data_IF_953724575923
#
_entry.id   IF_953724575923
#
_cell.length_a   1.000
_cell.length_b   1.000
_cell.length_c   1.000
_cell.angle_alpha   90.00
_cell.angle_beta   90.00
_cell.angle_gamma   90.00
#
_symmetry.space_group_name_H-M   'P 1'
#
loop_
_entity.id
_entity.type
_entity.pdbx_description
1 polymer ?
#
# COMPACT_ATOMS: atom_id res chain seq x y z
N UNK A 1 -7.92 -28.51 2.02
CA UNK A 1 -6.51 -29.08 2.68
C UNK A 1 -6.92 -29.77 4.19
N UNK A 2 -6.05 -30.26 5.14
CA UNK A 2 -6.27 -30.14 6.16
C UNK A 2 -4.88 -29.95 7.12
N UNK A 3 -4.16 -29.56 8.25
CA UNK A 3 -3.12 -28.98 8.43
C UNK A 3 -2.43 -30.54 9.34
N UNK A 4 -1.37 -30.58 8.32
CA UNK A 4 -0.14 -31.65 9.13
C UNK A 4 0.83 -31.49 10.22
N UNK A 5 1.80 -30.30 10.09
CA UNK A 5 2.33 -29.89 10.74
C UNK A 5 2.86 -28.41 10.75
N UNK A 6 3.03 -27.56 11.44
CA UNK A 6 3.43 -26.55 11.45
C UNK A 6 4.57 -25.86 12.61
N UNK A 7 5.39 -25.38 12.08
CA UNK A 7 6.86 -25.01 12.86
C UNK A 7 6.97 -23.26 12.54
N UNK A 8 6.37 -22.96 13.67
CA UNK A 8 6.76 -20.95 13.65
C UNK A 8 8.12 -20.60 13.01
N UNK A 9 8.31 -19.28 11.72
CA UNK A 9 9.06 -18.77 11.14
C UNK A 9 9.98 -20.12 10.41
N UNK A 10 9.36 -21.13 9.94
CA UNK A 10 10.01 -22.66 8.90
C UNK A 10 9.15 -22.52 7.80
N UNK A 11 8.36 -23.66 8.66
CA UNK A 11 7.34 -24.30 7.62
C UNK A 11 5.78 -24.60 8.30
N UNK A 12 5.09 -24.51 6.96
CA UNK A 12 3.26 -25.15 7.46
C UNK A 12 3.47 -26.22 6.29
N UNK A 13 3.14 -27.42 6.72
CA UNK A 13 2.33 -28.73 5.83
C UNK A 13 1.04 -28.92 5.54
N UNK A 14 0.40 -28.95 4.43
CA UNK A 14 -0.63 -29.39 4.55
C UNK A 14 -1.14 -30.20 3.07
N UNK A 15 -1.85 -31.17 3.73
CA UNK A 15 -2.29 -32.20 2.96
C UNK A 15 -4.23 -32.01 2.68
N UNK A 16 -4.25 -32.73 1.26
CA UNK A 16 -5.56 -32.82 0.67
C UNK A 16 -6.23 -33.70 1.65
N UNK A 17 -7.40 -32.76 2.10
CA UNK A 17 -8.69 -33.04 2.98
C UNK A 17 -9.24 -33.99 2.47
N UNK A 18 -9.77 -35.34 2.16
CA UNK A 18 -10.73 -36.65 2.04
C UNK A 18 -11.89 -35.97 1.93
N UNK A 19 -12.49 -34.69 3.18
CA UNK A 19 -13.76 -34.49 3.49
C UNK A 19 -14.11 -33.60 3.04
N UNK A 20 -13.41 -32.90 1.88
CA UNK A 20 -13.92 -31.74 1.18
C UNK A 20 -14.56 -31.69 0.13
N UNK A 21 -15.53 -31.32 -0.44
CA UNK A 21 -16.69 -31.23 -1.13
C UNK A 21 -16.29 -30.53 -2.09
N UNK A 22 -15.66 -29.52 -2.80
CA UNK A 22 -14.60 -29.10 -3.85
C UNK A 22 -14.73 -29.74 -4.89
N UNK A 23 -13.71 -28.98 -5.63
CA UNK A 23 -12.88 -29.69 -6.89
C UNK A 23 -11.43 -29.66 -6.02
N UNK A 24 -11.28 -31.24 -6.37
CA UNK A 24 -10.12 -31.61 -5.79
C UNK A 24 -8.85 -30.95 -7.08
N UNK A 25 -7.65 -30.54 -6.48
CA UNK A 25 -6.77 -29.94 -7.61
C UNK A 25 -5.62 -31.02 -7.75
N UNK A 26 -4.51 -30.96 -8.81
CA UNK A 26 -3.39 -31.90 -8.82
C UNK A 26 -2.54 -32.14 -7.44
N UNK A 27 -2.64 -31.18 -6.31
CA UNK A 27 -2.02 -30.91 -5.51
C UNK A 27 -2.07 -31.95 -4.28
N UNK A 28 -1.58 -32.79 -4.12
CA UNK A 28 -1.98 -33.62 -2.66
C UNK A 28 -1.43 -33.06 -1.64
N UNK A 29 -0.17 -32.44 -1.48
CA UNK A 29 0.03 -31.89 -0.51
C UNK A 29 1.13 -30.56 -1.01
N UNK A 30 0.87 -29.67 0.05
CA UNK A 30 1.46 -28.33 0.16
C UNK A 30 2.52 -28.23 0.93
N UNK A 31 3.69 -27.48 1.14
CA UNK A 31 5.13 -27.14 1.51
C UNK A 31 5.01 -25.81 1.82
N UNK A 32 4.57 -24.78 2.47
CA UNK A 32 4.55 -23.46 2.51
C UNK A 32 6.71 -23.44 3.32
N UNK A 33 7.52 -22.66 2.91
CA UNK A 33 8.33 -22.18 3.37
C UNK A 33 8.50 -20.93 3.65
N UNK A 34 9.36 -20.59 4.54
CA UNK A 34 9.39 -18.87 5.05
C UNK A 34 10.21 -18.57 4.66
N UNK A 35 10.39 -17.97 3.89
CA UNK A 35 11.89 -17.01 3.71
C UNK A 35 11.94 -15.74 3.21
N UNK A 36 13.07 -15.29 3.39
CA UNK A 36 12.83 -13.82 3.10
C UNK A 36 12.96 -13.80 1.30
N UNK A 37 12.80 -12.40 0.80
CA UNK A 37 12.69 -12.37 -0.83
C UNK A 37 13.87 -12.86 -1.64
N UNK A 38 15.21 -12.45 -1.32
CA UNK A 38 16.21 -13.00 -2.06
C UNK A 38 16.34 -14.67 -1.82
N UNK A 39 16.54 -15.44 -0.27
CA UNK A 39 16.40 -16.82 -0.26
C UNK A 39 15.18 -17.35 -1.12
N UNK A 40 14.34 -16.60 -0.89
CA UNK A 40 12.86 -17.66 -2.03
C UNK A 40 13.18 -17.62 -3.08
N UNK A 41 13.47 -16.03 -3.98
CA UNK A 41 14.42 -15.85 -5.23
C UNK A 41 15.37 -16.60 -5.97
N UNK A 42 16.54 -17.22 -4.77
CA UNK A 42 17.64 -18.16 -5.24
C UNK A 42 16.67 -19.58 -4.71
N UNK A 43 15.93 -19.91 -3.89
CA UNK A 43 15.71 -21.34 -3.90
C UNK A 43 14.64 -21.48 -4.65
N UNK A 44 13.75 -20.60 -5.66
CA UNK A 44 13.00 -20.93 -6.72
C UNK A 44 13.99 -21.47 -8.33
N UNK A 45 14.63 -20.26 -8.35
CA UNK A 45 15.74 -20.47 -9.60
C UNK A 45 16.71 -21.48 -8.95
N UNK A 46 17.10 -22.90 -8.36
CA UNK A 46 17.50 -23.32 -8.17
C UNK A 46 17.05 -24.71 -8.23
N UNK A 47 15.32 -24.71 -8.23
CA UNK A 47 14.04 -25.74 -8.40
C UNK A 47 13.71 -26.29 -6.72
N UNK A 48 14.04 -25.99 -5.74
CA UNK A 48 13.70 -26.26 -4.58
C UNK A 48 12.45 -26.00 -4.33
N UNK A 49 11.57 -24.85 -5.02
CA UNK A 49 10.24 -24.32 -4.85
C UNK A 49 9.71 -24.40 -6.07
N UNK A 50 8.52 -24.63 -6.06
CA UNK A 50 7.82 -24.62 -6.60
C UNK A 50 7.25 -23.19 -7.39
N UNK A 51 6.70 -22.95 -6.51
CA UNK A 51 6.29 -21.34 -6.62
C UNK A 51 6.89 -20.29 -5.68
N UNK A 52 7.20 -19.39 -6.12
CA UNK A 52 7.57 -18.13 -5.12
C UNK A 52 6.71 -16.72 -5.43
N UNK A 53 6.82 -16.08 -4.70
CA UNK A 53 6.07 -14.45 -4.69
C UNK A 53 7.44 -13.86 -4.84
N UNK A 54 7.39 -13.14 -5.69
CA UNK A 54 8.89 -11.73 -5.65
C UNK A 54 8.25 -10.48 -6.29
N UNK A 55 9.17 -10.34 -5.75
CA UNK A 55 9.20 -8.39 -6.23
C UNK A 55 9.17 -8.09 -7.50
N UNK A 56 7.90 -6.61 -8.07
CA UNK A 56 8.26 -6.57 -9.59
C UNK A 56 9.49 -5.85 -10.26
N UNK A 57 10.21 -5.57 -9.58
CA UNK A 57 11.75 -5.03 -9.99
C UNK A 57 12.91 -5.99 -10.03
N UNK A 58 12.24 -7.77 -9.32
CA UNK A 58 12.61 -9.06 -9.87
C UNK A 58 11.78 -9.67 -10.84
N UNK A 59 10.82 -9.34 -11.99
CA UNK A 59 9.89 -10.22 -12.59
C UNK A 59 10.80 -10.11 -13.98
N UNK A 60 11.89 -9.06 -14.30
CA UNK A 60 12.73 -8.72 -15.51
C UNK A 60 13.56 -9.85 -16.10
N UNK A 61 14.27 -10.88 -14.83
CA UNK A 61 15.09 -11.95 -14.90
C UNK A 61 14.67 -13.51 -15.46
N UNK A 62 13.38 -13.68 -15.44
CA UNK A 62 12.72 -15.15 -15.07
C UNK A 62 13.52 -15.94 -16.70
N UNK A 63 12.76 -15.02 -17.94
CA UNK A 63 13.47 -16.01 -19.16
C UNK A 63 14.78 -17.06 -19.19
N UNK A 64 15.57 -16.86 -18.41
CA UNK A 64 17.01 -17.39 -18.14
C UNK A 64 17.09 -19.01 -17.33
N UNK A 65 16.11 -19.07 -16.42
CA UNK A 65 16.13 -19.97 -15.56
C UNK A 65 14.95 -21.02 -15.79
N UNK A 66 14.40 -21.17 -17.03
CA UNK A 66 12.97 -21.80 -16.95
C UNK A 66 12.14 -21.82 -16.22
N UNK A 67 11.82 -20.72 -15.82
CA UNK A 67 10.85 -20.53 -14.86
C UNK A 67 9.48 -20.07 -15.62
N UNK A 68 8.67 -20.27 -15.06
CA UNK A 68 7.13 -19.06 -15.96
C UNK A 68 6.98 -17.92 -14.94
N UNK A 69 6.52 -17.28 -15.41
CA UNK A 69 6.39 -15.39 -14.65
C UNK A 69 4.66 -15.93 -14.83
N UNK A 70 4.03 -15.41 -13.07
CA UNK A 70 2.62 -15.24 -13.62
C UNK A 70 2.77 -13.72 -13.02
N UNK A 71 2.02 -13.28 -13.79
CA UNK A 71 1.43 -11.52 -13.12
C UNK A 71 -0.09 -11.50 -13.07
N UNK A 72 -0.37 -11.16 -11.90
CA UNK A 72 -1.65 -11.26 -11.37
C UNK A 72 -2.21 -9.46 -10.96
N UNK A 73 -3.04 -9.56 -11.27
CA UNK A 73 -4.37 -8.15 -10.93
C UNK A 73 -4.28 -8.11 -9.80
N UNK A 74 -4.12 -6.68 -8.78
CA UNK A 74 -4.85 -7.03 -7.48
C UNK A 74 -5.40 -5.32 -7.15
N UNK A 75 -5.90 -5.42 -6.25
CA UNK A 75 -6.15 -4.46 -5.63
C UNK A 75 -5.67 -4.02 -4.33
N UNK A 76 -4.23 -4.61 -4.24
CA UNK A 76 -3.44 -4.16 -3.24
C UNK A 76 -2.58 -2.85 -3.70
N UNK A 77 -2.73 -1.81 -2.87
CA UNK A 77 -2.43 -0.38 -2.78
C UNK A 77 -1.06 -0.54 -2.23
N UNK A 78 -0.34 0.66 -2.51
CA UNK A 78 0.52 1.10 -1.82
C UNK A 78 0.50 2.69 -1.68
N UNK A 79 1.20 3.83 -0.52
CA UNK A 79 0.59 4.81 0.02
C UNK A 79 1.43 5.57 0.90
N UNK A 80 1.53 6.86 1.20
CA UNK A 80 2.42 7.57 2.40
C UNK A 80 0.95 7.80 3.07
N UNK A 81 0.95 7.12 4.25
CA UNK A 81 -0.10 7.73 5.18
C UNK A 81 0.72 9.29 5.83
N UNK A 82 0.06 10.16 6.54
CA UNK A 82 0.66 11.83 7.10
C UNK A 82 0.16 11.52 8.23
N UNK A 83 0.56 11.54 9.77
CA UNK A 83 0.29 11.85 10.87
C UNK A 83 -0.62 13.56 10.50
N UNK A 84 -1.83 14.20 11.11
CA UNK A 84 -2.70 14.88 10.86
C UNK A 84 -2.72 15.86 11.74
N UNK A 85 -2.49 15.31 12.97
CA UNK A 85 -2.11 16.46 13.93
C UNK A 85 -0.87 16.83 14.27
N UNK A 86 -0.68 18.07 14.91
CA UNK A 86 0.98 18.52 15.54
C UNK A 86 1.10 17.54 16.92
N UNK A 87 2.23 17.84 16.58
CA UNK A 87 3.30 16.88 17.82
C UNK A 87 3.04 17.63 18.85
N UNK A 88 3.00 16.54 19.84
CA UNK A 88 2.97 16.73 21.25
C UNK A 88 1.84 15.71 21.90
N UNK A 89 1.11 14.54 21.33
CA UNK A 89 0.72 13.95 22.34
C UNK A 89 1.36 12.32 22.22
N UNK A 90 0.60 11.87 22.78
CA UNK A 90 0.84 10.11 22.52
C UNK A 90 -0.46 9.75 22.88
N UNK A 91 0.02 8.28 22.27
CA UNK A 91 -0.92 7.20 22.23
C UNK A 91 -1.61 6.37 23.85
N UNK A 92 -2.17 5.04 23.63
CA UNK A 92 -2.28 4.48 24.48
C UNK A 92 -1.16 4.01 25.06
N UNK A 93 -0.64 3.41 24.46
CA UNK A 93 1.08 2.90 24.45
C UNK A 93 2.12 3.54 24.40
N UNK A 94 1.83 4.92 24.59
CA UNK A 94 2.72 6.03 24.87
C UNK A 94 3.94 5.92 23.75
N UNK A 95 3.85 6.04 22.41
CA UNK A 95 3.85 6.71 21.39
C UNK A 95 3.29 7.78 20.92
N UNK A 96 4.76 8.43 20.45
CA UNK A 96 4.18 9.62 20.04
C UNK A 96 3.61 9.65 18.68
N UNK A 97 2.81 11.08 18.94
CA UNK A 97 1.20 11.30 17.65
C UNK A 97 1.58 12.42 17.42
N UNK A 98 1.56 12.84 16.36
CA UNK A 98 1.14 14.07 15.12
C UNK A 98 2.81 14.76 14.60
N UNK A 99 2.82 15.18 13.81
CA UNK A 99 3.73 16.14 12.85
C UNK A 99 3.92 17.15 12.98
N UNK A 100 4.24 18.34 13.33
CA UNK A 100 4.38 19.54 12.81
C UNK A 100 4.05 20.36 11.50
N UNK A 101 5.11 19.77 10.41
CA UNK A 101 5.19 19.51 9.25
C UNK A 101 3.92 19.26 8.29
N UNK A 102 3.54 17.76 8.80
CA UNK A 102 2.78 17.13 7.90
C UNK A 102 1.29 17.50 8.24
N UNK A 103 1.24 18.02 9.55
CA UNK A 103 -0.12 18.56 9.92
C UNK A 103 -0.50 19.87 8.81
N UNK A 104 0.35 20.33 8.62
CA UNK A 104 0.08 21.60 7.37
C UNK A 104 -0.49 20.40 6.23
N UNK A 105 -1.84 21.07 5.72
CA UNK A 105 -2.26 20.03 4.15
C UNK A 105 -1.25 20.92 3.28
N UNK A 106 -0.62 21.93 3.32
CA UNK A 106 -0.01 22.55 2.00
C UNK A 106 1.27 21.54 1.89
N UNK A 107 1.49 20.89 2.89
CA UNK A 107 2.74 19.89 2.71
C UNK A 107 2.69 18.54 1.89
N UNK A 108 0.90 18.43 2.92
CA UNK A 108 0.04 16.97 2.38
C UNK A 108 0.48 17.37 0.50
N UNK A 109 -0.46 18.27 0.38
CA UNK A 109 -1.01 18.77 -1.22
C UNK A 109 0.15 18.54 -2.35
N UNK A 110 1.35 19.14 -1.83
CA UNK A 110 2.48 19.37 -2.44
C UNK A 110 3.04 17.86 -2.85
N UNK A 111 3.03 17.11 -1.61
CA UNK A 111 3.94 15.83 -2.20
C UNK A 111 3.11 15.08 -2.95
N UNK A 112 1.65 15.45 -2.51
CA UNK A 112 1.26 14.79 -3.53
C UNK A 112 0.84 15.00 -5.17
N UNK A 113 1.30 15.97 -5.35
CA UNK A 113 1.55 17.09 -6.80
C UNK A 113 2.58 16.91 -7.30
N UNK A 114 3.83 16.58 -6.52
CA UNK A 114 5.35 16.32 -6.94
C UNK A 114 5.01 15.14 -7.50
N UNK A 115 4.22 13.51 -6.63
CA UNK A 115 5.20 12.74 -6.90
C UNK A 115 4.21 12.39 -8.28
N UNK A 116 5.53 11.76 -9.43
CA UNK A 116 4.93 11.00 -10.29
C UNK A 116 4.86 9.69 -10.43
N UNK A 117 3.46 9.37 -10.30
CA UNK A 117 3.20 7.80 -10.01
C UNK A 117 2.83 7.04 -11.49
N UNK A 118 3.27 7.87 -12.79
CA UNK A 118 3.39 6.98 -13.62
C UNK A 118 5.11 6.34 -13.94
N UNK A 119 5.92 7.51 -13.57
CA UNK A 119 7.20 7.36 -13.27
C UNK A 119 7.30 6.44 -12.57
N UNK A 120 6.61 6.07 -11.05
CA UNK A 120 6.82 5.34 -9.88
C UNK A 120 6.32 3.60 -10.74
N UNK A 121 5.20 3.63 -11.55
CA UNK A 121 5.00 2.10 -12.06
C UNK A 121 5.31 1.80 -12.94
N UNK A 122 6.54 2.84 -14.05
CA UNK A 122 6.92 1.95 -15.13
C UNK A 122 8.43 1.95 -14.69
N UNK A 123 9.38 2.55 -14.05
CA UNK A 123 10.55 2.71 -13.76
C UNK A 123 11.03 1.86 -11.86
N UNK A 124 10.04 1.97 -11.51
CA UNK A 124 10.14 1.47 -10.02
C UNK A 124 9.90 0.13 -9.74
N UNK A 125 8.50 -0.26 -10.31
CA UNK A 125 7.64 -1.66 -10.83
C UNK A 125 7.61 -2.10 -11.92
N UNK A 126 8.87 -1.66 -13.24
CA UNK A 126 9.09 -2.29 -14.16
C UNK A 126 7.79 -2.78 -14.92
N UNK A 127 6.94 -1.69 -14.55
CA UNK A 127 5.11 -1.80 -15.21
C UNK A 127 4.26 -2.61 -14.79
N UNK A 128 4.70 -3.37 -13.58
CA UNK A 128 4.07 -4.26 -12.93
C UNK A 128 3.01 -3.50 -11.79
N UNK A 129 2.55 -2.30 -12.35
CA UNK A 129 1.60 -1.28 -11.26
C UNK A 129 0.74 -0.33 -11.93
N UNK A 130 -0.19 0.02 -11.53
CA UNK A 130 -1.23 0.97 -12.03
C UNK A 130 -0.52 2.56 -11.19
N UNK A 131 -0.90 3.57 -11.34
CA UNK A 131 -0.85 4.74 -10.79
C UNK A 131 -2.36 4.60 -9.87
N UNK A 132 -2.06 5.25 -8.36
CA UNK A 132 -3.53 5.04 -7.94
C UNK A 132 -3.57 6.54 -7.30
N UNK A 133 -4.78 7.22 -6.72
CA UNK A 133 -5.29 8.50 -6.34
C UNK A 133 -6.13 7.61 -4.89
N UNK A 134 -6.74 6.93 -4.72
CA UNK A 134 -7.85 6.10 -3.90
C UNK A 134 -6.80 5.21 -3.26
N UNK A 135 -7.47 5.15 -1.59
CA UNK A 135 -7.43 3.24 -0.97
C UNK A 135 -7.87 2.36 -2.22
N UNK A 136 -9.13 2.71 -2.34
CA UNK A 136 -9.84 1.69 -3.77
C UNK A 136 -9.68 1.98 -4.97
N UNK A 137 -9.00 2.21 -5.68
CA UNK A 137 -8.66 2.60 -7.02
C UNK A 137 -9.02 1.29 -7.90
N UNK A 138 -9.95 1.74 -9.12
CA UNK A 138 -10.32 1.15 -9.62
C UNK A 138 -11.14 0.23 -9.26
N UNK A 139 -12.23 0.22 -8.07
CA UNK A 139 -12.98 0.17 -7.49
C UNK A 139 -14.41 0.58 -8.07
N UNK A 140 -15.90 -0.23 -7.79
CA UNK A 140 -17.31 0.74 -7.96
C UNK A 140 -17.38 2.16 -7.02
N UNK A 141 -16.96 2.22 -6.06
CA UNK A 141 -16.88 2.79 -4.96
C UNK A 141 -15.46 4.23 -4.86
N UNK A 142 -14.41 3.83 -5.77
CA UNK A 142 -13.84 4.77 -6.08
C UNK A 142 -14.61 6.09 -6.52
N UNK A 143 -14.32 7.35 -5.77
CA UNK A 143 -14.75 8.52 -6.50
C UNK A 143 -13.76 9.32 -7.68
N UNK A 144 -13.99 8.82 -8.95
CA UNK A 144 -13.35 9.29 -9.69
C UNK A 144 -12.81 10.71 -9.58
N UNK A 145 -13.38 11.71 -9.48
CA UNK A 145 -13.26 12.97 -9.19
C UNK A 145 -11.35 13.62 -8.42
N UNK A 146 -11.12 12.32 -7.58
CA UNK A 146 -10.05 12.82 -7.08
C UNK A 146 -8.62 12.25 -7.95
N UNK A 147 -8.82 11.34 -9.20
CA UNK A 147 -7.95 11.63 -10.21
C UNK A 147 -7.56 12.69 -10.68
N UNK A 148 -5.77 13.48 -10.77
CA UNK A 148 -5.59 14.59 -10.84
C UNK A 148 -4.10 14.28 -11.81
N UNK A 149 -3.81 15.56 -12.83
CA UNK A 149 -2.49 15.39 -12.55
C UNK A 149 -1.60 15.32 -12.15
N UNK A 150 -0.70 14.51 -11.79
CA UNK A 150 0.29 14.63 -11.07
C UNK A 150 2.12 14.56 -11.34
N UNK A 151 3.23 14.62 -11.28
CA UNK A 151 4.74 14.88 -11.53
C UNK A 151 4.49 16.22 -11.44
N UNK A 152 3.63 17.24 -10.91
CA UNK A 152 3.76 18.71 -11.29
C UNK A 152 4.50 19.36 -9.98
N UNK A 153 6.13 19.87 -10.25
CA UNK A 153 6.69 20.07 -9.57
C UNK A 153 6.15 21.86 -9.15
N UNK A 154 5.87 22.66 -10.26
CA UNK A 154 5.97 24.01 -10.29
C UNK A 154 4.50 24.16 -9.59
N UNK A 155 2.92 23.17 -9.51
CA UNK A 155 1.85 23.23 -8.95
C UNK A 155 2.36 22.91 -7.30
N UNK A 156 3.38 21.61 -7.02
CA UNK A 156 3.73 21.81 -5.79
C UNK A 156 4.49 22.48 -5.08
N UNK A 157 5.47 23.55 -6.18
CA UNK A 157 5.95 25.07 -5.19
C UNK A 157 5.22 25.67 -5.02
N UNK A 158 4.24 26.30 -5.85
CA UNK A 158 3.35 27.43 -5.38
C UNK A 158 2.44 27.07 -4.55
N UNK A 159 1.86 26.01 -4.28
CA UNK A 159 0.97 25.47 -3.07
C UNK A 159 2.04 25.57 -1.87
N UNK A 160 3.40 25.53 -1.56
CA UNK A 160 3.97 25.28 -0.79
C UNK A 160 4.34 27.00 -0.46
N UNK A 161 4.69 27.86 -1.30
CA UNK A 161 4.57 29.20 -1.41
C UNK A 161 3.63 30.10 -0.70
N UNK A 162 2.64 29.65 -1.21
CA UNK A 162 0.93 30.34 -0.82
C UNK A 162 0.80 30.22 0.57
N UNK A 163 0.74 29.07 0.92
CA UNK A 163 0.81 28.50 2.21
C UNK A 163 2.32 29.22 3.14
N UNK A 164 3.11 30.00 2.63
CA UNK A 164 4.44 30.05 3.51
C UNK A 164 5.45 29.88 3.82
N UNK A 165 5.61 28.78 3.27
CA UNK A 165 6.67 27.51 3.15
C UNK A 165 7.52 28.51 2.24
N UNK A 166 8.76 28.99 2.96
CA UNK A 166 9.73 29.75 2.27
C UNK A 166 10.79 28.94 1.95
N UNK A 167 11.74 28.95 0.80
CA UNK A 167 13.13 28.51 0.80
C UNK A 167 14.27 29.19 1.56
N UNK A 168 14.50 28.52 2.91
CA UNK A 168 15.87 29.04 3.34
C UNK A 168 17.23 28.95 3.22
N UNK A 169 18.47 29.64 3.85
CA UNK A 169 19.69 29.85 3.22
C UNK A 169 20.77 28.39 3.03
N UNK A 170 20.11 26.94 3.64
CA UNK A 170 20.07 25.88 3.61
C UNK A 170 19.13 24.98 2.36
N UNK A 171 18.27 25.71 1.94
CA UNK A 171 17.85 25.31 0.76
C UNK A 171 16.66 24.63 0.76
N UNK A 172 16.26 24.51 2.31
CA UNK A 172 15.42 23.97 3.02
C UNK A 172 13.57 24.45 2.93
N UNK A 173 12.36 24.14 2.45
CA UNK A 173 11.12 24.77 2.94
C UNK A 173 11.38 25.48 4.41
N UNK A 174 11.20 26.16 4.78
CA UNK A 174 10.81 26.48 6.33
C UNK A 174 9.26 27.68 6.56
N UNK A 175 8.58 27.42 7.37
CA UNK A 175 7.70 28.36 8.10
C UNK A 175 8.00 28.19 9.29
N UNK A 176 7.39 29.72 9.68
CA UNK A 176 7.34 29.88 11.47
C UNK A 176 8.59 29.19 12.18
N UNK A 177 9.57 28.88 11.57
CA UNK A 177 11.10 28.42 11.97
C UNK A 177 11.13 26.94 12.02
N UNK A 178 10.10 26.72 11.60
CA UNK A 178 9.99 24.82 11.31
C UNK A 178 10.33 24.39 9.93
N UNK A 179 11.80 23.49 9.72
CA UNK A 179 12.06 23.15 8.63
C UNK A 179 11.30 21.79 7.56
N UNK A 180 10.92 22.00 6.76
CA UNK A 180 10.08 20.64 6.44
C UNK A 180 11.39 19.71 5.90
N UNK A 181 11.14 19.25 7.28
CA UNK A 181 12.29 17.95 7.39
C UNK A 181 11.06 16.40 7.98
N UNK A 182 11.73 15.62 7.08
CA UNK A 182 10.46 13.89 7.51
C UNK A 182 11.58 13.32 7.41
N UNK A 183 10.54 12.31 8.09
CA UNK A 183 11.26 10.82 8.14
C UNK A 183 10.36 10.31 7.72
N UNK A 184 10.39 9.06 6.61
CA UNK A 184 9.75 8.76 5.73
C UNK A 184 9.90 7.23 6.57
N UNK A 185 9.21 6.17 7.06
CA UNK A 185 9.21 4.54 7.47
C UNK A 185 8.85 3.86 6.60
N UNK A 186 8.93 2.35 6.66
CA UNK A 186 8.55 1.66 6.09
C UNK A 186 9.26 0.22 6.12
N UNK A 187 8.79 -0.78 6.25
CA UNK A 187 9.00 -2.12 6.50
C UNK A 187 9.77 -2.44 6.01
N UNK A 188 10.98 -3.35 6.79
CA UNK A 188 12.31 -3.82 6.02
C UNK A 188 11.82 -5.01 5.46
N UNK A 189 12.85 -5.54 4.96
CA UNK A 189 12.76 -6.89 4.04
C UNK A 189 11.38 -6.69 2.96
N UNK A 190 11.04 -5.13 2.86
CA UNK A 190 10.21 -5.40 1.47
C UNK A 190 10.67 -4.67 0.73
N UNK A 191 11.33 -4.98 -0.48
CA UNK A 191 12.42 -4.61 -1.15
C UNK A 191 11.19 -3.48 -2.22
N UNK A 192 10.04 -3.68 -2.45
CA UNK A 192 8.91 -2.70 -3.47
C UNK A 192 8.72 -1.57 -2.33
N UNK A 193 9.20 -1.70 -0.92
CA UNK A 193 8.66 -0.24 -0.42
C UNK A 193 9.72 0.43 -0.28
N UNK A 194 11.36 -0.19 -0.04
CA UNK A 194 12.64 -0.01 0.01
C UNK A 194 12.64 1.50 -1.20
N UNK A 195 12.13 0.81 -2.32
CA UNK A 195 12.28 1.38 -3.96
C UNK A 195 11.61 2.28 -3.81
N UNK A 196 10.08 2.48 -3.47
CA UNK A 196 9.03 3.15 -3.44
C UNK A 196 9.80 4.57 -2.97
N UNK A 197 10.55 4.15 -1.47
CA UNK A 197 10.87 4.97 -0.48
C UNK A 197 11.79 6.20 -1.00
N UNK A 198 12.60 5.40 -1.54
CA UNK A 198 13.91 6.15 -2.31
C UNK A 198 13.49 6.89 -3.90
N UNK A 199 12.77 6.62 -4.15
CA UNK A 199 11.76 7.53 -5.31
C UNK A 199 11.39 8.84 -5.08
N UNK A 200 10.44 8.40 -4.08
CA UNK A 200 9.87 9.81 -3.52
C UNK A 200 10.69 10.55 -3.01
N UNK A 201 11.43 10.01 -2.29
CA UNK A 201 12.49 10.78 -2.07
C UNK A 201 13.23 11.67 -2.61
N UNK A 202 13.67 11.30 -3.73
CA UNK A 202 14.21 12.31 -5.06
C UNK A 202 13.03 12.91 -5.52
N UNK A 203 11.92 12.62 -5.68
CA UNK A 203 11.12 13.53 -6.40
C UNK A 203 10.54 14.69 -5.54
N UNK A 204 10.63 14.70 -4.35
CA UNK A 204 10.32 16.11 -3.34
C UNK A 204 11.65 16.60 -3.44
N UNK A 205 12.89 16.30 -3.44
CA UNK A 205 14.19 17.16 -3.35
C UNK A 205 13.84 18.27 -3.84
N UNK A 206 13.11 18.43 -5.32
CA UNK A 206 13.43 19.70 -5.74
C UNK A 206 13.00 20.97 -5.42
N UNK A 207 11.54 20.16 -4.08
CA UNK A 207 10.70 21.48 -3.69
C UNK A 207 11.46 21.76 -2.01
N UNK A 208 12.42 21.34 -1.81
CA UNK A 208 13.19 21.53 -0.52
C UNK A 208 12.71 21.69 0.47
N UNK A 209 11.99 19.96 0.17
CA UNK A 209 11.32 19.23 1.69
C UNK A 209 12.70 17.94 1.74
N UNK A 210 13.15 17.93 2.98
CA UNK A 210 14.23 17.05 3.29
C UNK A 210 13.22 15.57 3.58
N UNK A 211 13.66 14.35 2.80
CA UNK A 211 13.34 13.34 3.22
C UNK A 211 14.37 12.33 3.97
N UNK A 212 14.34 11.89 5.30
CA UNK A 212 15.75 10.55 6.28
C UNK A 212 14.52 9.44 5.80
N UNK A 213 15.05 8.72 5.37
CA UNK A 213 14.75 7.21 4.88
C UNK A 213 14.77 6.27 6.57
N UNK A 214 13.81 5.40 6.78
CA UNK A 214 14.04 4.48 8.48
C UNK A 214 13.46 3.27 7.84
N UNK A 215 13.63 2.06 8.65
CA UNK A 215 13.26 1.05 7.87
C UNK A 215 13.28 0.06 9.25
N UNK A 216 12.21 -1.00 9.69
CA UNK A 216 12.37 -1.82 10.71
C UNK A 216 11.26 -2.95 10.32
N UNK A 217 10.90 -3.78 11.32
CA UNK A 217 10.27 -4.68 11.39
C UNK A 217 8.69 -4.12 11.82
N UNK A 218 7.58 -4.69 11.59
CA UNK A 218 5.99 -4.20 11.67
C UNK A 218 6.06 -3.06 12.97
N UNK A 219 6.56 -4.00 13.70
CA UNK A 219 6.49 -3.80 15.64
C UNK A 219 7.11 -2.28 15.87
N UNK A 220 8.41 -2.02 14.99
CA UNK A 220 9.33 -0.96 15.01
C UNK A 220 8.67 0.22 14.48
N UNK A 221 7.66 0.25 13.31
CA UNK A 221 7.36 0.70 12.31
C UNK A 221 5.63 1.19 13.25
N UNK A 222 4.62 0.71 14.10
CA UNK A 222 3.94 0.64 14.96
C UNK A 222 4.43 1.66 15.51
N UNK A 223 5.18 1.67 16.51
CA UNK A 223 5.94 2.51 17.33
C UNK A 223 6.31 4.21 17.07
N UNK A 224 6.16 4.29 15.47
CA UNK A 224 6.67 5.29 14.81
C UNK A 224 5.98 6.15 13.90
N UNK A 225 4.90 5.20 13.27
CA UNK A 225 4.05 5.63 12.47
C UNK A 225 2.79 6.64 12.46
N UNK A 226 2.37 6.79 13.70
CA UNK A 226 1.84 8.21 14.60
C UNK A 226 2.38 9.35 14.26
N UNK A 227 3.83 9.46 14.28
CA UNK A 227 4.17 10.88 14.39
C UNK A 227 5.23 11.52 13.09
N UNK A 228 5.48 9.93 12.62
CA UNK A 228 5.97 10.10 11.20
C UNK A 228 5.22 9.82 9.96
N UNK A 229 5.28 10.52 8.60
CA UNK A 229 5.21 9.50 7.18
C UNK A 229 5.43 7.74 7.05
N UNK A 230 4.51 7.32 6.98
CA UNK A 230 5.03 6.02 6.49
C UNK A 230 4.22 5.67 5.80
N UNK A 231 5.08 4.61 5.18
CA UNK A 231 4.55 4.09 3.51
C UNK A 231 3.70 2.71 3.39
N UNK A 232 3.24 2.80 3.58
CA UNK A 232 1.61 1.64 3.67
C UNK A 232 1.11 0.69 2.43
N UNK A 233 0.51 -0.15 2.72
CA UNK A 233 -0.64 -0.46 2.03
C UNK A 233 -1.31 -1.59 2.45
N UNK A 234 -2.87 -1.49 1.65
CA UNK A 234 -3.62 -2.78 2.15
C UNK A 234 -4.09 -2.88 0.72
N UNK A 235 -5.42 -3.41 0.71
CA UNK A 235 -5.90 -3.80 -0.49
C UNK A 235 -7.42 -5.02 -0.27
N UNK A 236 -8.57 -4.15 -0.37
CA UNK A 236 -9.62 -5.15 -0.06
C UNK A 236 -10.65 -4.96 -1.51
N UNK A 237 -11.40 -5.84 -1.15
CA UNK A 237 -12.70 -5.82 -2.04
C UNK A 237 -13.87 -5.55 -1.47
N UNK A 238 -14.09 -4.82 -0.19
CA UNK A 238 -14.36 -4.27 0.47
C UNK A 238 -14.73 -2.93 1.18
N UNK A 239 -15.50 -1.91 0.63
CA UNK A 239 -15.44 -0.63 1.13
C UNK A 239 -15.21 -0.08 2.45
N UNK A 240 -15.39 -1.12 3.32
CA UNK A 240 -15.04 -0.44 4.69
C UNK A 240 -13.32 0.00 4.88
N UNK A 241 -11.96 -0.73 3.59
CA UNK A 241 -10.96 -0.52 4.01
C UNK A 241 -11.17 1.54 4.25
N UNK A 242 -12.06 2.19 3.54
CA UNK A 242 -12.25 3.67 3.48
C UNK A 242 -12.46 3.96 4.97
N UNK A 243 -13.21 2.95 5.73
CA UNK A 243 -13.48 3.52 7.31
C UNK A 243 -12.34 3.03 8.10
N UNK A 244 -11.51 1.76 7.82
CA UNK A 244 -10.18 1.90 8.00
C UNK A 244 -9.32 2.86 7.98
N UNK A 245 -9.23 3.81 6.76
CA UNK A 245 -8.28 4.59 6.66
C UNK A 245 -8.39 5.82 7.05
N UNK A 246 -10.00 6.20 7.59
CA UNK A 246 -10.47 7.60 7.34
C UNK A 246 -11.12 7.83 8.28
N UNK A 247 -11.74 6.51 9.24
CA UNK A 247 -12.44 7.41 10.39
C UNK A 247 -11.89 7.42 11.47
N UNK A 248 -12.26 8.83 12.42
CA UNK A 248 -11.24 8.68 13.45
C UNK A 248 -11.32 8.02 14.63
N UNK A 249 -12.56 7.03 14.45
CA UNK A 249 -13.06 5.63 15.42
C UNK A 249 -11.61 4.67 15.28
N UNK A 250 -10.89 4.27 13.53
CA UNK A 250 -10.13 3.56 13.39
C UNK A 250 -8.92 4.27 14.32
N UNK A 251 -8.60 5.20 14.42
CA UNK A 251 -7.78 6.30 14.85
C UNK A 251 -6.82 5.26 16.02
N UNK A 252 -5.64 4.99 15.64
CA UNK A 252 -4.59 3.90 16.82
C UNK A 252 -4.58 2.69 17.26
N UNK A 253 -6.05 2.58 16.28
CA UNK A 253 -6.12 1.14 16.32
C UNK A 253 -5.05 -0.16 15.72
N UNK A 254 -4.65 -0.82 15.88
CA UNK A 254 -3.73 -1.67 15.38
C UNK A 254 -2.80 -0.92 13.96
N UNK A 255 -3.08 -0.71 12.82
CA UNK A 255 -2.22 0.07 12.03
C UNK A 255 -3.38 0.07 10.91
N UNK A 256 -4.57 0.75 11.76
CA UNK A 256 -6.03 1.48 10.68
C UNK A 256 -5.60 2.79 11.36
N UNK A 257 -6.05 3.28 10.12
CA UNK A 257 -5.81 5.24 10.60
C UNK A 257 -4.94 5.71 11.56
N UNK A 258 -3.25 5.22 10.90
CA UNK A 258 -2.16 5.88 11.57
C UNK A 258 -1.88 7.28 11.53
N UNK A 259 -2.23 8.08 11.08
CA UNK A 259 -2.52 9.58 10.66
C UNK A 259 -3.03 10.43 11.82
N UNK A 260 -3.90 9.71 12.56
CA UNK A 260 -4.99 10.19 13.57
C UNK A 260 -5.80 11.34 12.41
N UNK A 261 -6.35 10.82 11.22
CA UNK A 261 -7.06 11.85 10.23
C UNK A 261 -8.50 11.54 11.34
N UNK A 262 -8.85 12.26 11.45
CA UNK A 262 -11.29 13.18 11.66
C UNK A 262 -11.21 14.02 10.42
N UNK A 263 -12.36 14.07 10.75
CA UNK A 263 -12.87 15.08 9.29
C UNK A 263 -14.26 14.66 9.75
N UNK A 264 -15.29 15.89 10.56
CA UNK A 264 -16.60 14.99 10.86
C UNK A 264 -17.82 15.23 9.54
N UNK A 265 -17.45 16.08 8.16
CA UNK A 265 -18.06 15.44 6.65
C UNK A 265 -18.10 13.57 6.75
N UNK A 266 -16.28 13.81 6.51
CA UNK A 266 -16.12 12.22 6.35
C UNK A 266 -16.16 11.00 7.07
N UNK A 267 -16.96 11.46 8.73
CA UNK A 267 -17.22 10.65 9.56
C UNK A 267 -18.92 10.62 8.94
N UNK A 268 -19.56 11.50 8.87
CA UNK A 268 -21.05 11.45 8.50
C UNK A 268 -21.06 10.33 6.98
N UNK A 269 -20.16 10.75 5.90
CA UNK A 269 -20.55 9.99 4.70
C UNK A 269 -20.21 8.70 5.02
N UNK A 270 -19.22 7.85 5.85
CA UNK A 270 -19.21 6.61 6.25
C UNK A 270 -19.79 6.41 7.11
N UNK A 271 -21.03 6.64 7.74
CA UNK A 271 -22.05 6.37 8.51
C UNK A 271 -23.24 6.13 7.62
N UNK A 272 -23.24 7.18 6.45
CA UNK A 272 -24.64 6.87 5.87
C UNK A 272 -24.07 5.80 4.68
N UNK A 273 -23.09 5.48 4.55
CA UNK A 273 -22.62 4.46 3.61
C UNK A 273 -23.08 3.22 4.15
N UNK A 274 -22.69 3.23 5.78
CA UNK A 274 -22.93 1.61 6.24
C UNK A 274 -24.17 1.15 6.48
N UNK A 275 -24.79 2.80 6.80
CA UNK A 275 -26.41 2.19 7.15
C UNK A 275 -27.29 2.80 5.71
N UNK A 276 -26.73 2.25 4.65
CA UNK A 276 -27.25 2.25 3.60
C UNK A 276 -28.12 0.65 3.78
N UNK A 277 -29.70 1.18 3.09
CA UNK A 277 -30.51 0.04 3.28
C UNK A 277 -29.79 -1.17 2.09
N UNK A 278 -29.58 -0.76 1.12
CA UNK A 278 -28.80 -1.64 -0.12
C UNK A 278 -27.56 -1.09 -0.47
N UNK A 279 -26.59 -2.05 -1.33
CA UNK A 279 -25.31 -1.76 -1.64
C UNK A 279 -25.27 -0.57 -2.63
N UNK A 280 -26.06 -0.49 -3.41
CA UNK A 280 -26.40 0.78 -4.90
C UNK A 280 -26.36 2.32 -4.38
N UNK A 281 -27.28 2.25 -3.23
CA UNK A 281 -27.48 3.35 -2.29
C UNK A 281 -26.21 3.50 -1.43
N UNK A 282 -25.57 2.30 -1.03
CA UNK A 282 -24.24 2.97 -0.48
C UNK A 282 -23.03 3.70 -1.35
N UNK A 283 -23.11 3.58 -2.54
CA UNK A 283 -21.58 3.81 -3.11
C UNK A 283 -21.55 5.24 -3.14
N UNK A 284 -22.71 5.79 -3.33
CA UNK A 284 -22.51 7.46 -3.22
C UNK A 284 -21.40 7.93 -2.03
N UNK A 285 -22.16 7.48 -1.14
CA UNK A 285 -21.76 8.01 0.30
C UNK A 285 -20.16 7.19 0.37
N UNK A 286 -19.62 6.16 0.27
CA UNK A 286 -18.18 5.66 -0.11
C UNK A 286 -17.75 6.96 -1.09
N UNK A 287 -18.28 7.00 -2.16
CA UNK A 287 -17.21 8.37 -2.69
C UNK A 287 -17.41 9.70 -2.14
N UNK A 288 -18.33 10.01 -1.71
CA UNK A 288 -18.20 11.23 -0.64
C UNK A 288 -16.75 11.08 0.35
N UNK A 289 -16.55 10.07 1.27
CA UNK A 289 -15.45 10.29 1.91
C UNK A 289 -14.11 10.23 1.41
N UNK A 290 -14.13 10.68 0.03
CA UNK A 290 -12.94 11.02 -0.52
C UNK A 290 -13.22 12.24 -1.26
N UNK A 291 -14.59 12.77 -1.62
CA UNK A 291 -14.68 14.20 -2.21
C UNK A 291 -15.94 14.00 -2.04
N UNK A 292 -16.60 15.26 -1.73
CA UNK A 292 -17.89 15.70 -1.78
C UNK A 292 -18.31 16.62 -2.30
N UNK A 293 -17.00 17.34 -3.18
CA UNK A 293 -17.13 19.01 -3.67
C UNK A 293 -16.62 20.02 -3.26
N UNK A 294 -16.67 19.68 -1.59
CA UNK A 294 -16.26 20.44 -0.60
C UNK A 294 -15.33 20.09 0.49
N UNK A 295 -15.33 18.86 0.93
CA UNK A 295 -14.44 18.11 1.60
C UNK A 295 -14.65 16.80 1.58
N UNK A 296 -13.42 16.43 2.08
CA UNK A 296 -13.40 14.71 1.74
C UNK A 296 -11.36 14.31 2.45
N UNK A 297 -10.89 13.71 1.89
CA UNK A 297 -9.57 12.83 2.65
C UNK A 297 -9.10 12.61 1.79
N UNK A 298 -9.55 13.07 0.23
CA UNK A 298 -8.79 13.08 -1.49
C UNK A 298 -7.88 14.56 -1.32
N UNK A 299 -6.80 14.52 -2.28
CA UNK A 299 -6.36 15.26 -2.41
C UNK A 299 -6.23 17.06 -2.50
N UNK A 300 -7.85 17.27 -2.90
CA UNK A 300 -8.70 18.74 -2.85
C UNK A 300 -9.06 18.68 -1.43
N UNK A 301 -9.24 17.70 -0.50
CA UNK A 301 -9.29 18.19 1.07
C UNK A 301 -8.52 18.12 1.90
N UNK A 302 -8.58 17.37 2.25
CA UNK A 302 -7.24 17.10 3.27
C UNK A 302 -6.31 16.64 3.11
N UNK A 303 -5.88 16.12 1.88
CA UNK A 303 -4.80 14.73 1.89
C UNK A 303 -3.84 14.57 2.64
N UNK A 304 -5.17 13.07 3.36
CA UNK A 304 -5.28 12.36 4.18
C UNK A 304 -3.60 11.23 4.09
N UNK A 305 -3.80 11.06 2.88
CA UNK A 305 -2.85 10.48 1.72
C UNK A 305 -1.97 10.57 1.13
N UNK A 306 -1.11 10.29 0.40
CA UNK A 306 -0.25 9.93 -1.04
C UNK A 306 -0.39 8.32 -1.45
N UNK A 307 -1.48 8.72 -1.90
CA UNK A 307 -1.60 7.06 -2.70
C UNK A 307 -0.95 6.83 -3.74
N UNK A 308 0.14 5.75 -4.09
CA UNK A 308 0.82 5.99 -5.22
C UNK A 308 0.46 4.86 -6.39
N UNK A 309 0.35 3.89 -5.98
CA UNK A 309 -0.07 2.30 -7.11
C UNK A 309 -0.82 1.43 -6.18
N UNK A 310 -1.59 0.96 -7.56
CA UNK A 310 -1.60 -0.30 -7.54
C UNK A 310 -0.88 -1.69 -7.48
N UNK A 311 -0.57 -2.41 -7.24
CA UNK A 311 0.76 -3.61 -7.57
C UNK A 311 0.17 -4.40 -7.74
N UNK A 312 0.50 -4.74 -9.37
CA UNK A 312 0.43 -6.13 -9.59
C UNK A 312 0.79 -7.56 -8.81
N UNK A 313 0.85 -8.75 -8.49
CA UNK A 313 1.54 -9.86 -7.95
C UNK A 313 2.14 -10.46 -8.55
N UNK A 314 3.19 -10.62 -8.70
CA UNK A 314 4.09 -11.64 -9.46
C UNK A 314 5.08 -12.51 -8.80
N UNK A 315 4.84 -13.81 -9.78
CA UNK A 315 5.06 -14.68 -9.18
C UNK A 315 6.33 -15.81 -10.12
N UNK A 316 7.17 -16.01 -9.63
CA UNK A 316 7.74 -17.28 -10.34
C UNK A 316 7.57 -18.55 -10.09
N UNK A 317 7.00 -19.51 -11.30
CA UNK A 317 6.19 -20.84 -10.98
C UNK A 317 7.10 -22.17 -11.73
N UNK A 318 7.49 -22.89 -11.31
CA UNK A 318 8.16 -24.41 -12.25
C UNK A 318 6.95 -24.25 -13.42
N UNK A 319 7.32 -24.16 -14.70
CA UNK A 319 6.47 -24.46 -15.52
C UNK A 319 5.25 -25.43 -15.96
N UNK A 320 5.49 -25.83 -15.54
CA UNK A 320 4.21 -26.98 -15.30
C UNK A 320 3.47 -26.79 -14.39
N UNK A 321 3.37 -25.96 -13.46
CA UNK A 321 2.27 -25.61 -12.40
C UNK A 321 1.60 -24.39 -13.43
N UNK A 322 0.06 -24.60 -13.87
CA UNK A 322 -0.76 -23.58 -14.23
C UNK A 322 -1.53 -22.97 -12.81
N UNK A 323 -1.17 -21.76 -12.31
CA UNK A 323 -2.37 -21.43 -11.58
C UNK A 323 -3.82 -21.20 -11.65
N UNK A 324 -4.49 -20.98 -13.34
CA UNK A 324 -5.56 -20.77 -13.69
C UNK A 324 -5.81 -19.35 -13.68
N UNK A 325 -7.04 -19.00 -13.97
CA UNK A 325 -7.05 -17.49 -13.86
C UNK A 325 -7.21 -16.40 -13.12
N UNK A 326 -8.12 -17.33 -12.14
CA UNK A 326 -8.04 -16.39 -10.84
C UNK A 326 -9.01 -15.33 -10.59
N UNK A 327 -9.31 -14.39 -9.61
CA UNK A 327 -10.07 -13.58 -9.44
C UNK A 327 -8.73 -12.17 -9.16
N UNK A 328 -8.88 -10.54 -9.29
CA UNK A 328 -8.01 -9.97 -8.77
C UNK A 328 -7.68 -10.28 -7.54
N UNK A 329 -6.34 -10.18 -7.22
CA UNK A 329 -5.92 -10.59 -5.99
C UNK A 329 -6.28 -9.29 -4.44
N UNK A 330 -6.40 -10.34 -3.41
CA UNK A 330 -6.31 -8.88 -2.18
C UNK A 330 -4.96 -8.90 -1.50
N UNK A 331 -4.69 -7.44 -0.53
CA UNK A 331 -3.66 -7.19 0.07
C UNK A 331 -2.87 -8.95 1.08
N UNK A 332 -2.19 -9.29 0.81
CA UNK A 332 -1.70 -9.96 1.44
C UNK A 332 -0.72 -11.33 0.81
N UNK A 333 0.08 -11.69 1.29
CA UNK A 333 1.24 -12.44 0.90
C UNK A 333 1.05 -13.90 -0.03
N UNK A 334 -0.52 -14.08 0.13
CA UNK A 334 -0.51 -16.02 -0.53
C UNK A 334 -1.85 -15.49 -0.75
N UNK A 335 -1.96 -14.60 -1.34
CA UNK A 335 -3.82 -14.44 -2.18
C UNK A 335 -3.82 -14.99 -3.11
N UNK A 336 -2.87 -15.68 -4.19
CA UNK A 336 -2.88 -16.90 -5.24
C UNK A 336 -3.54 -17.75 -4.70
N UNK A 337 -3.29 -18.17 -3.29
CA UNK A 337 -4.19 -19.35 -2.63
C UNK A 337 -5.76 -19.39 -2.81
N UNK A 338 -6.18 -17.89 -3.28
CA UNK A 338 -7.88 -17.99 -3.29
C UNK A 338 -8.43 -18.87 -4.07
N UNK A 339 -8.01 -19.02 -5.38
CA UNK A 339 -8.35 -19.90 -6.91
C UNK A 339 -7.00 -21.28 -6.55
N UNK A 340 -6.56 -21.68 -5.67
CA UNK A 340 -5.80 -22.47 -5.51
C UNK A 340 -6.87 -24.16 -6.19
N UNK A 341 -7.86 -24.37 -5.63
CA UNK A 341 -9.33 -25.27 -7.14
C UNK A 341 -8.57 -25.55 -8.47
N UNK A 342 -8.07 -24.07 -8.85
CA UNK A 342 -8.16 -24.07 -10.04
C UNK A 342 -6.57 -24.86 -10.53
N UNK A 343 -5.75 -24.41 -9.79
CA UNK A 343 -4.44 -25.27 -9.97
C UNK A 343 -4.11 -26.56 -10.47
N UNK A 344 -3.10 -26.60 -11.68
CA UNK A 344 -3.29 -28.02 -12.48
C UNK A 344 -1.74 -28.18 -12.64
N UNK A 345 -1.26 -29.37 -12.68
CA UNK A 345 -0.16 -30.40 -12.78
C UNK A 345 -0.47 -29.99 -14.55
N UNK A 346 0.43 -29.68 -15.33
CA UNK A 346 0.52 -29.66 -16.79
C UNK A 346 1.41 -30.57 -17.98
N UNK A 347 2.51 -30.78 -16.94
CA UNK A 347 3.76 -31.71 -17.84
C UNK A 347 2.86 -32.90 -17.02
N UNK A 348 3.75 -33.80 -17.93
CA UNK A 348 3.48 -35.87 -18.07
C UNK A 348 4.44 -36.11 -17.02
#
# INVERSE_FOLDING_TARGET
>A
YRLVSFQPGQQLIVEANPWYAGKKNDFNRLVFVFLDEDNAYAAARSGQLGLVRIAPSMAVAPQQDNLKLWVRDSVENRGIVFPMVPAGKKDANDYPVGNDVTADVAIRRAINYAINRKQLAEQVMEGHAIPAYSAVQGLPWQNPSVIFSDGDIAKARAILEEAGWKINSAGVREKAGKEARLTLWYASGDSTRRDLAEAVRAMLQPLGIVVSLQSGSWETVERHMHANPTLFGWGSLDPMELFHHYSGKAAGVEYYNPGYYSNPAVEAHLKQAIDAPDWQKAIPFWQQVEWDGKQGAGVQGDAAWAWLLNIQHTYLANPCIDLGKGAPEIHGSWSVLNNLDDWTWTCR
#
